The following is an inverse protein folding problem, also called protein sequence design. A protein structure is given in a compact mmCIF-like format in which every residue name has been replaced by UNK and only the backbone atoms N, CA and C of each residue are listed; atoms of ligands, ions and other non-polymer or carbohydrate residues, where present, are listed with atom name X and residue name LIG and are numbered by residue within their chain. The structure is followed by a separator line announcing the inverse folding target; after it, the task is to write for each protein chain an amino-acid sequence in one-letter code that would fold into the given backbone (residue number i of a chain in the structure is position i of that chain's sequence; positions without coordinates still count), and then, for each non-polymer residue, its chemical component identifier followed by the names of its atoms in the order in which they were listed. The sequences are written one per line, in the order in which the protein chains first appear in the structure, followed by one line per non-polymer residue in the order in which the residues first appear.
data_IF_675420669968
#
_entry.id   IF_675420669968
#
_cell.length_a   1.000
_cell.length_b   1.000
_cell.length_c   1.000
_cell.angle_alpha   90.00
_cell.angle_beta   90.00
_cell.angle_gamma   90.00
#
_symmetry.space_group_name_H-M   'P 1'
#
loop_
_entity.id
_entity.type
_entity.pdbx_description
1 polymer ?
#
# COMPACT_ATOMS: atom_id res chain seq x y z
N UNK A 1 -3.52 21.59 9.44
CA UNK A 1 -4.06 19.94 9.20
C UNK A 1 -4.07 19.95 7.48
N UNK A 2 -3.42 18.95 7.24
CA UNK A 2 -3.33 18.09 5.55
C UNK A 2 -4.48 17.43 5.85
N UNK A 3 -5.61 17.12 4.64
CA UNK A 3 -6.81 16.46 4.35
C UNK A 3 -6.69 15.41 3.49
N UNK A 4 -6.98 14.17 4.23
CA UNK A 4 -6.88 12.97 3.18
C UNK A 4 -7.48 12.55 2.06
N UNK A 5 -7.15 12.95 0.70
CA UNK A 5 -7.82 12.86 -0.42
C UNK A 5 -7.52 11.00 -0.97
N UNK A 6 -8.61 10.72 -1.54
CA UNK A 6 -8.64 9.35 -1.96
C UNK A 6 -8.61 9.62 -3.62
N UNK A 7 -7.29 9.23 -4.54
CA UNK A 7 -6.70 9.14 -5.48
C UNK A 7 -7.20 7.90 -6.39
N UNK A 8 -7.23 7.59 -7.63
CA UNK A 8 -6.99 6.62 -8.60
C UNK A 8 -5.37 6.83 -8.82
N UNK A 9 -4.35 5.99 -8.91
CA UNK A 9 -3.47 6.09 -9.34
C UNK A 9 -2.82 4.25 -10.20
N UNK A 10 -1.98 4.50 -11.42
CA UNK A 10 -2.07 3.21 -11.56
C UNK A 10 -0.71 2.50 -10.87
N UNK A 11 -0.70 1.08 -10.53
CA UNK A 11 -0.17 -0.06 -9.97
C UNK A 11 1.44 0.43 -10.27
N UNK A 12 1.39 0.53 -11.76
CA UNK A 12 3.30 0.76 -12.10
C UNK A 12 3.59 2.21 -11.09
N UNK A 13 2.94 3.03 -10.70
CA UNK A 13 3.71 3.80 -10.10
C UNK A 13 3.62 3.80 -8.36
N UNK A 14 3.38 2.62 -8.01
CA UNK A 14 2.96 2.48 -6.64
C UNK A 14 4.71 2.16 -6.28
N UNK A 15 5.92 1.77 -5.23
CA UNK A 15 6.97 1.68 -4.74
C UNK A 15 6.44 0.68 -3.54
N UNK A 16 6.83 -0.95 -3.72
CA UNK A 16 7.16 -1.52 -2.42
C UNK A 16 7.49 -0.93 -1.20
N UNK A 17 7.97 -0.72 -0.13
CA UNK A 17 8.56 -0.69 0.92
C UNK A 17 9.56 -1.83 1.09
N UNK A 18 10.47 -1.43 1.32
CA UNK A 18 12.18 -2.26 1.16
C UNK A 18 12.45 -2.67 2.61
N UNK A 19 11.55 -2.17 3.96
CA UNK A 19 11.67 -2.93 4.91
C UNK A 19 9.77 -2.95 5.61
N UNK A 20 9.14 -3.76 4.95
CA UNK A 20 8.64 -4.35 5.56
C UNK A 20 8.39 -5.36 6.35
N UNK A 21 8.27 -5.58 7.65
CA UNK A 21 8.56 -6.93 8.43
C UNK A 21 6.98 -7.72 8.07
N UNK A 22 5.80 -7.24 7.90
CA UNK A 22 4.93 -8.22 7.33
C UNK A 22 5.19 -9.13 6.70
N UNK A 23 4.77 -10.23 6.81
CA UNK A 23 4.61 -11.12 5.74
C UNK A 23 3.41 -12.17 5.66
N UNK A 24 3.10 -12.55 4.43
CA UNK A 24 2.03 -13.07 3.80
C UNK A 24 2.06 -14.80 3.52
N UNK A 25 1.10 -15.34 4.19
CA UNK A 25 1.20 -16.95 3.28
C UNK A 25 0.67 -16.62 2.58
N UNK A 26 1.26 -17.83 1.55
CA UNK A 26 0.08 -18.25 -0.02
C UNK A 26 -0.99 -17.99 0.26
N UNK A 27 -1.74 -18.59 1.09
CA UNK A 27 -3.08 -18.99 1.12
C UNK A 27 -3.94 -17.31 1.66
N UNK A 28 -3.20 -16.34 2.20
CA UNK A 28 -3.51 -15.47 2.60
C UNK A 28 -3.39 -14.57 1.85
N UNK A 29 -2.37 -14.39 0.71
CA UNK A 29 -2.70 -13.53 -0.71
C UNK A 29 -3.45 -14.23 -1.74
N UNK A 30 -4.01 -15.47 -1.69
CA UNK A 30 -5.09 -16.08 -2.62
C UNK A 30 -6.61 -15.59 -2.40
N UNK A 31 -6.68 -15.73 -0.85
CA UNK A 31 -7.81 -15.21 -0.29
C UNK A 31 -8.24 -13.63 -0.48
N UNK A 32 -7.20 -13.10 -0.40
CA UNK A 32 -7.17 -11.71 -0.52
C UNK A 32 -7.32 -11.41 -1.86
N UNK A 33 -6.48 -11.48 -2.99
CA UNK A 33 -6.79 -11.54 -4.67
C UNK A 33 -8.39 -12.14 -4.52
N UNK A 34 -9.08 -13.29 -4.74
CA UNK A 34 -10.36 -13.51 -4.61
C UNK A 34 -11.49 -12.58 -4.08
N UNK A 35 -10.96 -12.20 -2.87
CA UNK A 35 -12.02 -11.13 -2.27
C UNK A 35 -11.93 -9.97 -2.90
N UNK A 36 -10.67 -9.01 -3.47
CA UNK A 36 -10.76 -8.02 -4.40
C UNK A 36 -11.35 -8.24 -6.05
N UNK A 37 -10.81 -9.69 -6.56
CA UNK A 37 -11.88 -9.41 -7.60
C UNK A 37 -13.39 -9.73 -7.17
N UNK A 38 -14.06 -10.18 -6.09
CA UNK A 38 -15.48 -10.05 -6.14
C UNK A 38 -16.20 -8.85 -5.87
N UNK A 39 -15.20 -8.04 -4.54
CA UNK A 39 -15.38 -7.03 -4.47
C UNK A 39 -14.88 -5.16 -4.60
N UNK A 40 -13.87 -5.90 -5.26
CA UNK A 40 -12.94 -4.54 -5.29
C UNK A 40 -12.16 -4.11 -4.24
N UNK A 41 -11.38 -3.05 -4.10
CA UNK A 41 -11.00 -2.50 -3.42
C UNK A 41 -11.85 -1.49 -2.55
N UNK A 42 -12.21 -2.17 -1.43
CA UNK A 42 -13.50 -0.82 -0.30
C UNK A 42 -12.98 0.19 0.40
N UNK A 43 -11.37 -0.15 0.93
CA UNK A 43 -10.56 0.70 1.81
C UNK A 43 -9.66 0.82 0.86
N UNK A 44 -9.16 2.07 0.23
CA UNK A 44 -7.92 3.00 -0.40
C UNK A 44 -6.84 2.54 0.87
N UNK A 45 -6.07 2.46 0.04
CA UNK A 45 -4.12 2.28 0.10
C UNK A 45 -3.83 3.33 1.07
N UNK A 46 -3.30 3.71 2.12
CA UNK A 46 -2.43 4.22 2.63
C UNK A 46 -1.07 4.38 1.60
N UNK A 47 -0.78 5.40 0.86
CA UNK A 47 0.55 5.61 0.19
C UNK A 47 0.84 6.85 0.98
N UNK A 48 2.27 7.08 0.42
CA UNK A 48 3.08 8.51 1.00
C UNK A 48 3.46 9.20 -0.63
N UNK A 49 3.29 10.28 -0.83
CA UNK A 49 3.32 10.73 -2.18
C UNK A 49 4.72 11.74 -2.63
N UNK A 50 5.33 11.94 -1.29
CA UNK A 50 6.57 12.40 -1.16
C UNK A 50 7.60 12.53 -2.54
N UNK A 51 7.82 13.31 -3.12
CA UNK A 51 8.31 13.34 -4.35
C UNK A 51 9.85 13.15 -4.30
N UNK A 52 10.23 13.04 -2.54
CA UNK A 52 11.64 12.08 -2.47
C UNK A 52 11.13 11.46 -1.29
N UNK A 53 11.62 9.96 -1.54
CA UNK A 53 11.40 8.92 -0.73
C UNK A 53 12.25 9.71 0.32
N UNK A 54 11.92 10.48 1.57
CA UNK A 54 12.73 10.46 2.55
C UNK A 54 12.89 9.13 3.08
N UNK A 55 13.86 8.22 3.36
CA UNK A 55 14.76 7.39 3.83
C UNK A 55 14.63 8.12 5.03
N UNK A 56 13.70 8.14 5.95
CA UNK A 56 13.67 8.70 7.31
C UNK A 56 14.13 7.27 8.11
N UNK A 57 15.65 7.39 7.61
CA UNK A 57 16.47 7.16 8.55
C UNK A 57 15.65 7.82 10.52
N UNK A 58 15.18 7.64 11.33
CA UNK A 58 14.92 7.63 12.41
C UNK A 58 14.71 6.22 12.94
N UNK A 59 15.53 5.33 13.55
CA UNK A 59 15.13 4.38 14.49
C UNK A 59 14.15 5.22 15.89
N UNK A 60 13.12 3.77 15.59
CA UNK A 60 12.79 3.23 17.18
C UNK A 60 12.10 1.93 16.81
#
# INVERSE_FOLDING_TARGET
MSQLKIVYVPLASLRHPEKNPRRWTKEATEQLQESINRHGIIDPLIVNDAPQSKEHYYWW
#
